data_IF_759997711417
#
_entry.id   IF_759997711417
#
_cell.length_a   1.000
_cell.length_b   1.000
_cell.length_c   1.000
_cell.angle_alpha   90.00
_cell.angle_beta   90.00
_cell.angle_gamma   90.00
#
_symmetry.space_group_name_H-M   'P 1'
#
loop_
_entity.id
_entity.type
_entity.pdbx_description
1 polymer ?
#
# COMPACT_ATOMS: atom_id res chain seq x y z
N UNK A 1 6.49 7.64 5.66
CA UNK A 1 5.73 6.25 6.07
C UNK A 1 7.26 5.20 4.99
N UNK A 2 7.69 4.06 5.24
CA UNK A 2 8.57 3.49 4.63
C UNK A 2 8.30 1.95 4.27
N UNK A 3 8.68 1.67 3.24
CA UNK A 3 8.18 0.38 2.93
C UNK A 3 9.36 -0.26 2.37
N UNK A 4 9.61 -1.40 3.15
CA UNK A 4 10.86 -2.14 2.75
C UNK A 4 10.92 -3.47 2.27
N UNK A 5 10.97 -3.66 1.17
CA UNK A 5 10.57 -4.86 -0.23
C UNK A 5 12.08 -5.31 -0.36
N UNK A 6 11.98 -7.22 0.35
CA UNK A 6 12.93 -7.68 -0.36
C UNK A 6 13.44 -8.32 -2.13
N UNK A 7 14.34 -7.70 -2.43
CA UNK A 7 14.90 -8.10 -4.00
C UNK A 7 16.41 -8.50 -3.80
N UNK A 8 16.30 -8.77 -5.33
CA UNK A 8 17.56 -9.96 -5.49
C UNK A 8 18.38 -8.82 -6.78
N UNK A 9 19.87 -8.59 -6.20
CA UNK A 9 20.63 -8.07 -7.16
C UNK A 9 20.38 -8.30 -9.03
N UNK A 10 19.97 -9.82 -9.17
CA UNK A 10 19.87 -10.11 -10.42
C UNK A 10 18.18 -10.02 -10.92
N UNK A 11 17.50 -9.39 -10.12
CA UNK A 11 16.16 -8.95 -10.33
C UNK A 11 15.99 -8.52 -11.36
N UNK A 12 15.33 -8.44 -12.64
CA UNK A 12 14.91 -7.27 -13.98
C UNK A 12 13.86 -6.00 -14.15
N UNK A 13 13.96 -5.26 -14.73
CA UNK A 13 13.20 -3.80 -14.45
C UNK A 13 11.57 -3.80 -14.68
N UNK A 14 11.62 -5.25 -15.00
CA UNK A 14 9.67 -5.39 -15.00
C UNK A 14 9.45 -6.09 -13.81
N UNK A 15 10.18 -7.12 -13.00
CA UNK A 15 9.62 -7.46 -11.72
C UNK A 15 9.98 -6.40 -11.09
N UNK A 16 10.85 -5.44 -10.95
CA UNK A 16 11.05 -4.10 -10.09
C UNK A 16 9.66 -3.44 -9.97
N UNK A 17 8.73 -3.08 -11.41
CA UNK A 17 7.61 -2.93 -11.60
C UNK A 17 6.91 -3.52 -10.94
N UNK A 18 7.08 -4.43 -11.03
CA UNK A 18 5.44 -5.85 -9.94
C UNK A 18 5.72 -5.27 -8.23
N UNK A 19 6.78 -5.12 -8.22
CA UNK A 19 6.97 -5.37 -6.90
C UNK A 19 6.66 -3.99 -6.37
N UNK A 20 6.75 -2.86 -7.18
CA UNK A 20 6.26 -1.57 -6.93
C UNK A 20 4.96 -1.19 -6.70
N UNK A 21 4.33 -2.09 -7.95
CA UNK A 21 2.61 -2.28 -8.10
C UNK A 21 2.21 -2.72 -6.73
N UNK A 22 2.59 -4.30 -6.38
CA UNK A 22 2.05 -4.90 -5.40
C UNK A 22 2.07 -4.44 -3.98
N UNK A 23 3.57 -3.88 -4.05
CA UNK A 23 3.79 -3.41 -2.46
C UNK A 23 3.05 -1.76 -2.00
N UNK A 24 3.60 -0.98 -3.16
CA UNK A 24 3.34 0.06 -2.98
C UNK A 24 2.14 1.13 -3.75
N UNK A 25 1.97 0.73 -4.80
CA UNK A 25 0.62 0.72 -5.22
C UNK A 25 -0.71 1.13 -4.76
N UNK A 26 -1.17 -0.43 -4.28
CA UNK A 26 -2.23 -0.82 -3.62
C UNK A 26 -2.54 -0.11 -2.00
N UNK A 27 -1.19 0.31 -2.09
CA UNK A 27 -1.37 1.35 -0.56
C UNK A 27 -2.10 2.91 -0.54
N UNK A 28 -1.20 2.95 -1.44
CA UNK A 28 -0.99 4.72 -1.72
C UNK A 28 -1.28 5.35 -2.59
N UNK A 29 -1.65 4.50 -3.81
CA UNK A 29 -2.04 4.82 -5.06
C UNK A 29 -0.56 4.98 -6.33
N UNK A 30 -1.08 6.10 -7.09
CA UNK A 30 -0.12 6.43 -8.03
C UNK A 30 0.63 8.16 -7.73
N UNK A 31 1.53 8.18 -7.13
CA UNK A 31 2.44 9.05 -6.97
C UNK A 31 2.88 10.26 -8.27
N UNK A 32 2.11 11.57 -7.99
CA UNK A 32 2.36 12.55 -8.73
C UNK A 32 4.11 12.98 -9.56
N UNK A 33 4.97 12.61 -8.31
CA UNK A 33 6.47 12.39 -8.69
C UNK A 33 7.09 11.62 -8.14
N UNK A 34 8.01 11.18 -8.44
CA UNK A 34 8.66 9.71 -8.08
C UNK A 34 10.21 10.10 -8.13
N UNK A 35 11.01 10.76 -6.87
CA UNK A 35 12.28 10.66 -6.73
C UNK A 35 13.36 9.51 -6.46
N UNK A 36 13.98 8.95 -7.99
CA UNK A 36 14.86 7.91 -7.96
C UNK A 36 16.42 8.36 -7.82
N UNK A 37 17.21 7.28 -7.29
CA UNK A 37 18.99 7.64 -7.36
C UNK A 37 19.02 6.84 -8.85
N UNK A 38 20.55 6.98 -9.52
CA UNK A 38 20.72 6.51 -10.37
C UNK A 38 21.08 5.31 -10.70
N UNK A 39 20.14 4.27 -10.19
CA UNK A 39 20.32 2.86 -10.11
C UNK A 39 20.05 2.42 -11.52
N UNK A 40 20.31 1.56 -12.16
CA UNK A 40 19.78 0.82 -13.49
C UNK A 40 18.74 0.82 -13.74
N UNK A 41 17.99 0.25 -12.76
CA UNK A 41 16.62 -0.26 -12.77
C UNK A 41 15.62 1.11 -12.70
N UNK A 42 15.74 1.89 -12.42
CA UNK A 42 15.34 3.41 -12.38
C UNK A 42 15.78 4.23 -13.23
N UNK A 43 16.94 4.13 -14.00
CA UNK A 43 17.17 4.79 -14.81
C UNK A 43 17.00 3.84 -16.41
N UNK A 44 16.24 2.60 -16.59
CA UNK A 44 15.76 1.77 -17.58
C UNK A 44 14.76 2.44 -18.32
N UNK A 45 14.93 1.80 -19.87
CA UNK A 45 13.51 2.29 -20.65
C UNK A 45 12.55 1.94 -20.23
N UNK A 46 12.14 0.82 -19.68
CA UNK A 46 11.09 0.28 -18.80
C UNK A 46 10.97 0.97 -17.82
N UNK A 47 10.89 1.46 -16.87
CA UNK A 47 10.54 2.26 -15.79
C UNK A 47 10.52 3.83 -16.25
N UNK A 48 11.18 4.45 -17.44
CA UNK A 48 10.73 6.13 -17.71
C UNK A 48 9.61 6.14 -18.65
N UNK A 49 9.57 4.73 -19.25
CA UNK A 49 8.18 4.69 -20.34
C UNK A 49 7.00 4.15 -19.34
N UNK A 50 6.71 3.57 -18.48
CA UNK A 50 6.02 3.26 -17.27
C UNK A 50 5.07 4.33 -16.56
N UNK A 51 6.20 5.39 -16.06
CA UNK A 51 5.97 6.81 -15.45
C UNK A 51 5.26 7.44 -16.42
N UNK A 52 5.87 7.99 -17.47
CA UNK A 52 5.72 8.56 -18.57
C UNK A 52 3.98 8.17 -18.85
N UNK A 53 3.86 7.10 -18.83
CA UNK A 53 2.31 6.13 -19.41
C UNK A 53 1.21 6.86 -17.76
N UNK A 54 1.97 6.70 -17.17
CA UNK A 54 1.20 6.88 -15.34
C UNK A 54 1.10 8.61 -15.56
N UNK A 55 1.55 9.53 -16.06
CA UNK A 55 1.42 10.48 -16.13
C UNK A 55 2.34 10.99 -14.79
N UNK A 56 3.27 10.54 -13.91
CA UNK A 56 4.35 10.92 -12.86
C UNK A 56 5.59 11.27 -13.33
N UNK A 57 5.62 12.15 -12.68
CA UNK A 57 6.86 13.15 -13.28
C UNK A 57 8.26 12.39 -12.48
N UNK A 58 9.07 11.59 -13.45
CA UNK A 58 10.48 10.98 -12.30
C UNK A 58 11.87 12.11 -12.19
N UNK A 59 12.23 12.38 -11.25
CA UNK A 59 12.89 13.15 -11.01
C UNK A 59 14.22 12.43 -10.22
N UNK A 60 15.55 12.35 -11.08
CA UNK A 60 16.73 11.53 -10.77
C UNK A 60 17.41 12.52 -10.01
N UNK A 61 17.76 12.29 -8.74
CA UNK A 61 18.38 13.25 -7.51
C UNK A 61 19.94 13.45 -7.94
N UNK A 62 20.27 14.65 -8.25
CA UNK A 62 21.70 14.49 -8.43
C UNK A 62 22.16 14.22 -7.31
N UNK A 63 23.41 13.60 -7.89
CA UNK A 63 24.50 12.40 -6.63
C UNK A 63 24.85 13.26 -5.89
N UNK A 64 24.86 14.82 -6.01
CA UNK A 64 25.17 16.07 -5.03
C UNK A 64 23.59 16.62 -4.04
N UNK A 65 22.73 15.94 -4.10
CA UNK A 65 21.85 17.12 -3.64
C UNK A 65 21.42 16.31 -2.54
N UNK A 66 21.84 17.06 -1.00
CA UNK A 66 22.12 15.50 0.10
C UNK A 66 20.60 15.83 0.80
N UNK A 67 20.04 16.59 0.98
CA UNK A 67 18.46 16.63 1.13
C UNK A 67 17.78 15.43 0.92
N UNK A 68 17.54 14.95 -0.42
CA UNK A 68 16.94 13.74 -0.88
C UNK A 68 17.77 12.43 -0.89
N UNK A 69 18.66 12.39 -1.48
CA UNK A 69 19.16 11.44 -0.79
C UNK A 69 19.82 11.12 0.88
N UNK A 70 20.32 12.02 1.55
CA UNK A 70 20.61 11.77 3.11
C UNK A 70 19.30 11.61 3.54
N UNK A 71 18.10 11.92 3.07
CA UNK A 71 16.49 10.94 3.82
C UNK A 71 16.74 9.45 3.89
N UNK A 72 17.36 9.02 2.23
CA UNK A 72 17.21 7.39 1.75
C UNK A 72 18.25 7.06 3.36
N UNK A 73 19.35 7.70 3.09
CA UNK A 73 20.42 7.36 3.35
C UNK A 73 20.30 7.17 5.08
N UNK A 74 19.77 7.93 5.59
CA UNK A 74 19.15 7.89 7.29
C UNK A 74 18.64 6.61 7.28
N UNK A 75 17.58 6.40 6.63
CA UNK A 75 16.49 5.42 6.30
C UNK A 75 17.06 4.03 6.25
N UNK A 76 17.73 3.67 5.65
CA UNK A 76 18.66 2.74 5.15
C UNK A 76 19.81 2.51 6.07
N UNK A 77 20.37 3.50 6.85
CA UNK A 77 21.12 3.04 7.80
C UNK A 77 20.22 3.16 9.53
N UNK A 78 19.04 3.62 9.39
CA UNK A 78 18.34 3.14 11.05
C UNK A 78 17.76 1.42 10.30
N UNK A 79 17.55 1.53 9.43
CA UNK A 79 16.92 -0.52 8.89
C UNK A 79 18.28 -1.04 8.65
N UNK A 80 19.56 -1.06 8.46
CA UNK A 80 20.80 -1.58 9.05
C UNK A 80 20.26 -2.05 10.48
N UNK A 81 20.42 -1.17 11.58
CA UNK A 81 20.56 -1.15 12.84
C UNK A 81 19.33 -1.99 13.47
N UNK A 82 18.30 -1.58 12.88
CA UNK A 82 16.87 -2.90 13.71
C UNK A 82 17.12 -4.03 12.91
N UNK A 83 17.51 -4.25 12.05
CA UNK A 83 17.60 -5.62 11.10
C UNK A 83 18.57 -6.14 12.15
N UNK A 84 19.55 -5.74 12.41
CA UNK A 84 20.85 -6.16 13.35
C UNK A 84 20.20 -6.80 14.49
N UNK A 85 19.50 -6.08 15.09
CA UNK A 85 18.89 -6.33 16.40
C UNK A 85 17.84 -7.82 16.28
N UNK A 86 16.87 -7.44 14.87
CA UNK A 86 16.05 -8.32 14.69
C UNK A 86 16.36 -9.62 14.34
N UNK A 87 17.51 -10.45 13.57
CA UNK A 87 17.67 -11.15 13.12
C UNK A 87 18.94 -12.15 13.88
N UNK A 88 19.27 -11.54 14.99
CA UNK A 88 19.95 -12.36 16.23
C UNK A 88 21.26 -13.04 15.58
N UNK A 89 21.82 -12.80 14.57
CA UNK A 89 22.94 -13.41 14.20
C UNK A 89 22.68 -14.07 13.05
N UNK A 90 21.21 -14.78 12.78
CA UNK A 90 20.91 -15.56 11.93
C UNK A 90 20.78 -14.67 10.22
N UNK A 91 21.83 -14.51 9.79
CA UNK A 91 21.69 -13.88 8.64
C UNK A 91 20.82 -13.89 7.05
N UNK A 92 20.45 -15.18 7.06
CA UNK A 92 20.01 -16.07 5.72
C UNK A 92 18.18 -15.83 5.84
N UNK A 93 17.67 -14.91 7.35
CA UNK A 93 16.26 -14.42 7.36
C UNK A 93 16.12 -13.23 7.51
N UNK A 94 16.88 -12.63 7.46
CA UNK A 94 16.79 -10.74 7.48
C UNK A 94 15.62 -10.45 6.32
N UNK A 95 15.70 -11.13 5.08
CA UNK A 95 14.06 -10.82 4.63
C UNK A 95 12.62 -11.03 5.78
N UNK A 96 12.34 -12.53 6.19
CA UNK A 96 11.34 -12.27 7.20
C UNK A 96 11.44 -11.80 8.35
N UNK A 97 12.25 -10.68 8.27
CA UNK A 97 12.31 -10.06 9.58
C UNK A 97 11.59 -8.57 9.15
N UNK A 98 11.29 -8.68 7.33
CA UNK A 98 11.13 -7.02 7.06
C UNK A 98 10.08 -6.41 7.59
N UNK A 99 8.88 -7.14 7.69
CA UNK A 99 7.90 -7.01 8.08
C UNK A 99 7.73 -6.62 9.52
N UNK A 100 8.43 -7.17 10.45
CA UNK A 100 8.23 -6.67 11.99
C UNK A 100 9.35 -5.40 12.01
N UNK A 101 10.32 -5.07 11.24
CA UNK A 101 11.12 -3.92 10.88
C UNK A 101 10.39 -3.03 10.53
N UNK A 102 9.44 -3.16 9.07
CA UNK A 102 8.93 -1.72 8.41
C UNK A 102 7.69 -1.34 9.54
N UNK A 103 6.73 -2.10 10.59
CA UNK A 103 6.01 -2.07 11.38
C UNK A 103 6.92 -1.19 13.15
N UNK A 104 7.74 -1.84 12.99
CA UNK A 104 8.49 -1.10 14.50
C UNK A 104 8.69 0.39 13.58
N UNK A 105 9.38 0.41 12.95
CA UNK A 105 10.37 1.86 11.64
C UNK A 105 8.96 2.79 11.91
N UNK A 106 7.57 2.64 10.96
CA UNK A 106 6.60 3.52 11.08
C UNK A 106 6.05 3.69 12.16
N UNK A 107 5.72 2.54 13.16
CA UNK A 107 5.62 2.85 14.35
C UNK A 107 6.29 3.91 15.69
N UNK A 108 7.29 4.10 15.05
CA UNK A 108 8.29 4.87 16.02
C UNK A 108 8.26 6.26 15.52
N UNK A 109 8.42 7.38 16.72
CA UNK A 109 8.27 8.60 16.68
C UNK A 109 9.06 9.27 15.87
N UNK A 110 9.29 10.19 15.52
CA UNK A 110 10.04 10.83 14.27
C UNK A 110 10.58 12.26 14.98
N UNK A 111 11.73 12.32 15.01
CA UNK A 111 12.05 14.10 15.73
C UNK A 111 11.64 14.95 15.10
N UNK A 112 11.71 14.72 13.56
CA UNK A 112 11.53 15.25 12.45
C UNK A 112 10.69 16.31 12.23
N UNK A 113 9.41 15.12 12.34
CA UNK A 113 7.94 15.44 12.48
C UNK A 113 7.04 15.61 14.05
N UNK A 114 7.15 15.29 14.30
CA UNK A 114 6.87 15.03 16.38
C UNK A 114 6.29 13.60 16.24
N UNK A 115 5.93 13.13 15.15
CA UNK A 115 4.75 12.44 14.80
C UNK A 115 5.13 10.56 14.52
N UNK A 116 4.44 9.59 14.51
CA UNK A 116 4.99 8.36 13.80
C UNK A 116 4.54 8.46 12.22
N UNK A 117 5.15 7.72 11.96
CA UNK A 117 4.32 7.30 9.75
C UNK A 117 3.70 7.25 9.83
N UNK A 118 2.86 6.06 10.69
CA UNK A 118 1.37 5.79 10.95
C UNK A 118 0.43 6.79 10.96
N UNK A 119 0.73 7.52 12.11
CA UNK A 119 0.19 9.32 12.41
C UNK A 119 -0.21 9.86 11.51
N UNK A 120 1.03 10.28 10.80
CA UNK A 120 1.31 11.14 9.60
C UNK A 120 0.10 10.78 8.86
N UNK A 121 0.05 9.22 8.21
CA UNK A 121 -0.22 8.87 7.00
C UNK A 121 -1.98 8.62 7.36
N UNK A 122 -2.00 7.85 8.11
CA UNK A 122 -3.41 7.29 8.80
C UNK A 122 -4.53 8.10 9.89
N UNK A 123 -3.72 8.79 10.37
CA UNK A 123 -3.90 9.47 11.45
C UNK A 123 -3.92 9.00 12.96
N UNK A 124 -3.79 7.61 12.95
CA UNK A 124 -3.18 6.95 14.14
C UNK A 124 -1.96 6.44 14.08
N UNK A 125 -1.99 5.59 15.26
CA UNK A 125 -0.68 4.51 15.40
C UNK A 125 -1.45 3.53 15.89
N UNK A 126 -1.04 1.93 14.81
CA UNK A 126 -1.46 0.95 14.73
C UNK A 126 -1.12 0.17 16.24
N UNK A 127 -1.72 -0.70 16.94
CA UNK A 127 -1.10 -1.18 17.79
C UNK A 127 -0.80 -2.66 17.55
N UNK A 128 0.46 -2.43 18.61
CA UNK A 128 1.73 -3.76 18.78
C UNK A 128 1.30 -4.63 19.90
N UNK A 129 1.85 -5.56 20.45
CA UNK A 129 1.17 -6.54 21.44
C UNK A 129 1.74 -6.27 22.14
N UNK A 130 2.62 -5.58 22.89
CA UNK A 130 2.75 -4.74 23.88
C UNK A 130 1.73 -3.80 24.65
N UNK A 131 0.96 -3.04 23.37
CA UNK A 131 -0.11 -2.02 23.62
C UNK A 131 -1.37 -3.12 24.04
N UNK A 132 -1.47 -4.31 24.20
CA UNK A 132 -2.55 -4.75 24.09
C UNK A 132 -2.71 -5.29 25.70
N UNK A 133 -1.09 -5.67 26.00
CA UNK A 133 -1.25 -5.79 27.60
C UNK A 133 -1.80 -4.75 28.66
N UNK A 134 -1.49 -2.94 28.01
CA UNK A 134 -1.94 -1.89 28.76
C UNK A 134 -3.45 -1.16 28.23
N UNK A 135 -3.98 -2.15 27.35
CA UNK A 135 -4.99 -2.21 27.44
C UNK A 135 -6.09 -2.69 28.38
N UNK A 136 -6.42 -2.96 29.18
CA UNK A 136 -6.85 -3.80 30.46
C UNK A 136 -7.24 -2.74 31.50
N UNK A 137 -8.12 -2.09 31.08
CA UNK A 137 -9.28 -1.67 32.17
C UNK A 137 -8.84 0.47 31.89
N UNK A 138 -8.73 0.27 30.47
CA UNK A 138 -8.38 2.15 29.94
C UNK A 138 -10.04 2.26 29.18
N UNK A 139 -10.77 3.52 29.84
CA UNK A 139 -11.63 4.01 28.79
C UNK A 139 -11.42 4.76 27.68
N UNK A 140 -12.15 4.86 26.78
CA UNK A 140 -11.82 5.07 25.41
C UNK A 140 -11.91 7.34 25.28
N UNK A 141 -11.38 8.05 24.76
CA UNK A 141 -11.67 9.30 25.05
C UNK A 141 -12.44 9.98 24.16
N UNK A 142 -13.31 10.84 24.38
CA UNK A 142 -14.59 11.74 23.47
C UNK A 142 -13.97 11.54 21.84
N UNK A 143 -13.15 12.58 21.79
CA UNK A 143 -12.89 12.99 20.53
C UNK A 143 -12.39 11.29 19.34
N UNK A 144 -12.20 10.30 20.33
CA UNK A 144 -11.91 8.72 19.33
C UNK A 144 -13.22 8.54 19.20
N UNK A 145 -14.39 9.27 19.60
CA UNK A 145 -15.90 8.84 19.40
C UNK A 145 -16.53 9.29 18.06
N UNK A 146 -15.72 10.66 17.87
CA UNK A 146 -16.13 11.06 16.39
C UNK A 146 -15.36 10.64 15.34
N UNK A 147 -14.39 9.92 15.44
CA UNK A 147 -13.78 9.41 14.44
C UNK A 147 -14.05 7.54 14.52
N UNK A 148 -14.93 7.15 15.58
CA UNK A 148 -15.31 6.05 15.43
C UNK A 148 -16.70 6.34 14.52
N UNK A 149 -17.24 6.94 14.75
CA UNK A 149 -18.62 7.18 14.32
C UNK A 149 -18.31 7.46 12.71
N UNK A 150 -17.35 8.11 12.45
CA UNK A 150 -17.13 8.61 11.02
C UNK A 150 -16.92 6.95 10.30
N UNK A 151 -15.92 6.11 11.05
CA UNK A 151 -15.47 4.89 10.39
C UNK A 151 -16.86 4.01 10.53
N UNK A 152 -17.66 4.21 11.27
CA UNK A 152 -19.23 3.86 11.76
C UNK A 152 -20.00 4.11 10.47
N UNK A 153 -19.78 4.89 9.67
CA UNK A 153 -20.98 5.63 8.47
C UNK A 153 -20.23 5.46 7.48
N UNK A 154 -18.98 4.95 7.14
CA UNK A 154 -18.75 4.83 6.34
C UNK A 154 -18.79 3.15 6.00
N UNK A 155 -18.99 2.77 6.78
CA UNK A 155 -19.07 1.12 7.30
C UNK A 155 -20.34 0.61 6.97
N UNK A 156 -20.91 1.40 7.71
CA UNK A 156 -22.34 1.43 6.90
C UNK A 156 -22.41 1.58 5.69
N UNK A 157 -22.24 2.83 5.05
CA UNK A 157 -22.44 3.01 3.86
C UNK A 157 -21.81 1.93 2.67
N UNK A 158 -21.09 1.34 3.30
CA UNK A 158 -19.99 0.27 2.73
C UNK A 158 -21.13 -0.88 2.70
N UNK A 159 -21.91 -1.58 3.84
CA UNK A 159 -22.58 -2.42 3.96
C UNK A 159 -23.85 -2.34 3.33
N UNK A 160 -24.47 -0.92 2.98
CA UNK A 160 -25.68 -0.36 1.96
C UNK A 160 -25.22 -0.73 0.72
N UNK A 161 -23.93 -0.45 0.56
CA UNK A 161 -23.68 -0.39 -0.99
C UNK A 161 -23.21 -2.02 -1.69
N UNK A 162 -22.83 -2.80 -0.30
CA UNK A 162 -22.48 -4.52 -0.88
C UNK A 162 -24.21 -5.02 -0.78
N UNK A 163 -25.07 -4.41 -0.17
CA UNK A 163 -26.43 -4.97 -0.79
C UNK A 163 -27.41 -4.53 -2.18
N UNK A 164 -26.53 -2.95 -1.98
CA UNK A 164 -26.96 -2.70 -3.75
C UNK A 164 -27.61 -3.84 -5.08
N UNK A 165 -26.41 -5.12 -5.13
CA UNK A 165 -26.81 -5.52 -6.20
C UNK A 165 -27.45 -7.32 -6.21
N UNK A 166 -28.83 -7.24 -5.13
CA UNK A 166 -29.58 -8.46 -5.72
C UNK A 166 -31.08 -8.17 -7.01
N UNK A 167 -31.31 -6.83 -6.26
CA UNK A 167 -32.24 -6.50 -7.31
C UNK A 167 -31.68 -6.32 -8.88
N UNK A 168 -30.86 -5.59 -8.98
CA UNK A 168 -30.09 -5.46 -10.71
C UNK A 168 -29.67 -6.46 -11.62
N UNK A 169 -29.01 -7.74 -9.94
CA UNK A 169 -28.28 -8.61 -11.54
C UNK A 169 -29.52 -9.95 -11.75
N UNK A 170 -30.80 -10.04 -10.81
CA UNK A 170 -31.81 -10.76 -11.18
C UNK A 170 -32.65 -9.84 -13.06
N UNK A 171 -32.70 -8.80 -12.82
CA UNK A 171 -33.28 -8.08 -13.74
C UNK A 171 -32.25 -8.20 -14.87
N UNK A 172 -30.91 -8.08 -15.25
CA UNK A 172 -30.37 -8.51 -16.12
C UNK A 172 -29.75 -9.60 -16.54
N UNK A 173 -30.23 -10.70 -15.90
CA UNK A 173 -29.54 -12.30 -16.09
C UNK A 173 -31.35 -12.57 -16.54
N UNK A 174 -32.25 -12.16 -15.99
CA UNK A 174 -33.79 -12.18 -16.81
C UNK A 174 -33.49 -11.84 -18.27
N UNK A 175 -33.42 -10.44 -18.37
CA UNK A 175 -33.38 -10.21 -19.75
C UNK A 175 -32.43 -10.52 -20.35
N UNK A 176 -31.57 -11.01 -20.10
CA UNK A 176 -30.21 -11.81 -21.00
C UNK A 176 -30.90 -12.85 -21.54
N UNK A 177 -31.24 -13.90 -20.20
CA UNK A 177 -32.66 -14.95 -20.74
C UNK A 177 -33.84 -14.91 -21.98
N UNK A 178 -34.09 -13.89 -21.61
CA UNK A 178 -35.40 -13.32 -22.37
C UNK A 178 -35.02 -12.84 -24.01
N UNK A 179 -33.57 -12.42 -23.86
CA UNK A 179 -32.77 -12.04 -25.50
C UNK A 179 -32.22 -13.25 -26.08
N UNK A 180 -31.90 -14.24 -24.89
CA UNK A 180 -31.55 -15.26 -26.02
C UNK A 180 -32.30 -16.03 -26.36
N UNK A 181 -33.15 -16.11 -25.60
CA UNK A 181 -34.49 -16.98 -25.86
C UNK A 181 -35.34 -16.70 -27.38
N UNK A 182 -35.59 -14.80 -27.44
CA UNK A 182 -35.92 -14.20 -28.44
C UNK A 182 -35.36 -14.42 -30.14
N UNK A 183 -33.97 -14.25 -29.72
CA UNK A 183 -33.28 -14.38 -30.66
C UNK A 183 -32.77 -15.73 -31.10
N UNK A 184 -33.22 -16.83 -30.32
CA UNK A 184 -33.56 -18.72 -30.57
C UNK A 184 -34.23 -18.81 -31.62
N UNK A 185 -35.60 -17.80 -31.47
CA UNK A 185 -37.22 -18.45 -31.89
C UNK A 185 -37.01 -17.95 -33.39
N UNK A 186 -36.25 -16.59 -33.26
CA UNK A 186 -36.52 -15.84 -34.39
C UNK A 186 -35.06 -16.11 -35.68
N UNK A 187 -34.05 -17.24 -35.47
CA UNK A 187 -32.88 -17.71 -36.07
C UNK A 187 -33.52 -19.19 -36.25
N UNK A 188 -34.51 -19.71 -35.53
CA UNK A 188 -34.77 -21.06 -35.24
C UNK A 188 -35.74 -21.55 -35.83
N UNK A 189 -36.76 -20.59 -35.97
CA UNK A 189 -38.44 -20.55 -36.43
C UNK A 189 -39.33 -22.42 -35.73
N UNK A 190 -39.22 -22.11 -34.30
CA UNK A 190 -40.07 -23.62 -34.21
C UNK A 190 -41.39 -23.49 -33.68
N UNK A 191 -42.49 -23.97 -34.47
CA UNK A 191 -43.89 -24.12 -33.67
C UNK A 191 -44.09 -24.78 -32.69
#
# INVERSE_FOLDING_TARGET
MAHFIACKKTTDDVHVARLYFREIYCLHGLPMSIVSNWDRHFVGHVWRSLWRLANTKLDFGSSYHPQTDGQTELVNRTLGDMLRVAIDGNLKSWDQRLYQVEFSYNRSWKRSTGFSSFTVIYGYNPRAPIDLVLLIGRKIHDKVEDLITTFQNIHEEARRNLKRPQANTNSIQTRRHDLWSSILETLFGVF
#
